data_IF_035578602810
#
_entry.id   IF_035578602810
#
_cell.length_a   1.000
_cell.length_b   1.000
_cell.length_c   1.000
_cell.angle_alpha   90.00
_cell.angle_beta   90.00
_cell.angle_gamma   90.00
#
_symmetry.space_group_name_H-M   'P 1'
#
loop_
_entity.id
_entity.type
_entity.pdbx_description
1 polymer ?
#
# COMPACT_ATOMS: atom_id res chain seq x y z
N UNK A 1 -3.45 24.72 -5.83
CA UNK A 1 -2.99 23.34 -6.18
C UNK A 1 -3.23 23.22 -5.10
N UNK A 2 -4.59 21.84 -5.55
CA UNK A 2 -5.46 20.52 -4.77
C UNK A 2 -4.48 19.82 -4.23
N UNK A 3 -5.24 18.96 -3.52
CA UNK A 3 -3.78 18.00 -2.57
C UNK A 3 -3.83 16.67 -3.93
N UNK A 4 -5.17 16.47 -4.66
CA UNK A 4 -4.51 15.45 -5.42
C UNK A 4 -3.48 16.29 -6.92
N UNK A 5 -3.63 17.35 -6.97
CA UNK A 5 -2.38 17.63 -7.75
C UNK A 5 -1.22 17.94 -7.02
N UNK A 6 -1.30 17.77 -6.38
CA UNK A 6 0.11 17.66 -5.41
C UNK A 6 0.50 15.95 -5.16
N UNK A 7 0.37 15.35 -4.89
CA UNK A 7 0.06 13.89 -4.93
C UNK A 7 0.70 13.31 -6.64
N UNK A 8 -0.12 13.89 -7.46
CA UNK A 8 -0.26 12.95 -8.79
C UNK A 8 1.30 13.89 -9.38
N UNK A 9 1.81 15.37 -8.76
CA UNK A 9 2.97 16.09 -8.77
C UNK A 9 4.19 15.08 -8.50
N UNK A 10 3.99 14.53 -7.11
CA UNK A 10 4.68 14.22 -6.40
C UNK A 10 5.18 13.23 -7.33
N UNK A 11 4.11 12.05 -7.68
CA UNK A 11 4.58 10.55 -8.44
C UNK A 11 5.16 11.11 -9.48
N UNK A 12 4.97 12.16 -10.38
CA UNK A 12 5.52 12.48 -11.72
C UNK A 12 7.36 12.25 -11.05
N UNK A 13 7.46 13.37 -10.17
CA UNK A 13 8.45 13.58 -9.97
C UNK A 13 9.11 11.93 -9.60
N UNK A 14 9.25 11.43 -9.09
CA UNK A 14 9.25 10.29 -8.30
C UNK A 14 9.60 9.12 -9.43
N UNK A 15 8.76 8.97 -10.47
CA UNK A 15 8.97 8.64 -11.56
C UNK A 15 10.16 9.03 -12.48
N UNK A 16 10.33 9.96 -12.64
CA UNK A 16 11.27 10.75 -13.70
C UNK A 16 12.83 10.44 -12.60
N UNK A 17 12.71 10.39 -11.85
CA UNK A 17 13.89 9.81 -10.79
C UNK A 17 14.20 8.90 -11.27
N UNK A 18 13.20 7.44 -10.96
CA UNK A 18 13.79 6.14 -11.79
C UNK A 18 14.49 6.30 -13.19
N UNK A 19 13.76 6.93 -13.93
CA UNK A 19 14.03 7.12 -15.11
C UNK A 19 15.76 7.43 -15.31
N UNK A 20 16.06 8.50 -14.40
CA UNK A 20 17.94 9.11 -14.38
C UNK A 20 18.43 7.74 -14.05
N UNK A 21 18.18 6.99 -12.94
CA UNK A 21 18.79 6.27 -12.31
C UNK A 21 18.17 4.55 -11.89
N UNK A 22 18.41 4.11 -13.30
CA UNK A 22 18.25 2.72 -14.05
C UNK A 22 18.70 1.45 -13.24
N UNK A 23 19.41 1.74 -12.32
CA UNK A 23 20.35 -0.07 -12.01
C UNK A 23 20.28 0.10 -9.74
N UNK A 24 19.73 1.00 -9.69
CA UNK A 24 19.13 1.14 -8.02
C UNK A 24 18.06 1.69 -7.70
N UNK A 25 16.91 1.39 -8.00
CA UNK A 25 15.47 1.80 -8.12
C UNK A 25 15.51 1.44 -6.05
N UNK A 26 15.64 2.79 -5.32
CA UNK A 26 15.06 2.52 -4.31
C UNK A 26 13.23 2.97 -3.77
N UNK A 27 12.49 2.39 -3.87
CA UNK A 27 10.95 2.30 -3.82
C UNK A 27 10.68 3.04 -2.58
N UNK A 28 11.67 3.55 -1.42
CA UNK A 28 11.20 4.11 -0.26
C UNK A 28 10.29 5.25 -0.17
N UNK A 29 10.96 5.94 -1.25
CA UNK A 29 9.75 7.41 -1.57
C UNK A 29 8.22 7.23 -2.13
N UNK A 30 8.40 6.04 -3.05
CA UNK A 30 6.97 5.82 -3.14
C UNK A 30 5.91 5.64 -2.45
N UNK A 31 6.98 4.58 -1.04
CA UNK A 31 6.06 4.16 0.14
C UNK A 31 5.86 5.08 0.73
N UNK A 32 6.60 6.28 1.31
CA UNK A 32 6.20 7.40 1.64
C UNK A 32 5.13 7.90 1.22
N UNK A 33 5.28 8.47 -0.23
CA UNK A 33 3.95 8.85 -0.97
C UNK A 33 2.38 7.71 -0.31
N UNK A 34 2.57 6.75 -0.99
CA UNK A 34 1.65 5.51 -0.61
C UNK A 34 0.84 6.26 1.02
N UNK A 35 2.14 6.11 1.92
CA UNK A 35 1.22 6.60 3.54
C UNK A 35 0.46 7.16 3.29
N UNK A 36 1.48 8.65 2.60
CA UNK A 36 0.39 10.34 3.27
C UNK A 36 -0.93 10.05 2.21
N UNK A 37 -0.60 9.19 1.13
CA UNK A 37 -2.38 9.28 0.28
C UNK A 37 -3.18 8.79 1.21
N UNK A 38 -2.62 7.32 1.85
CA UNK A 38 -3.91 6.51 2.63
C UNK A 38 -3.86 7.30 3.59
N UNK A 39 -3.49 8.45 4.45
CA UNK A 39 -4.01 9.07 5.41
C UNK A 39 -4.79 9.98 4.96
N UNK A 40 -4.82 11.08 3.83
CA UNK A 40 -5.68 11.62 3.01
C UNK A 40 -6.82 11.08 2.66
N UNK A 41 -6.77 9.74 2.38
CA UNK A 41 -8.28 8.84 1.61
C UNK A 41 -8.71 8.33 3.11
N UNK A 42 -8.28 8.07 4.50
CA UNK A 42 -9.34 8.02 4.95
C UNK A 42 -10.13 9.63 6.17
N UNK A 43 -9.03 10.49 5.89
CA UNK A 43 -9.83 11.98 6.40
C UNK A 43 -10.88 12.03 5.33
N UNK A 44 -10.78 12.05 4.05
CA UNK A 44 -11.68 12.31 2.96
C UNK A 44 -12.48 11.16 3.20
N UNK A 45 -12.34 9.82 3.36
CA UNK A 45 -13.25 9.00 3.66
C UNK A 45 -14.45 9.22 4.51
N UNK A 46 -14.04 9.71 6.15
CA UNK A 46 -14.89 9.96 7.12
C UNK A 46 -16.13 11.32 6.40
N UNK A 47 -15.01 12.06 5.67
CA UNK A 47 -16.12 13.27 5.46
C UNK A 47 -17.26 12.86 4.42
N UNK A 48 -16.89 11.66 3.74
CA UNK A 48 -17.83 11.18 2.55
C UNK A 48 -19.00 10.69 3.03
N UNK A 49 -18.71 9.35 3.73
CA UNK A 49 -19.64 8.90 4.79
C UNK A 49 -20.77 9.70 5.34
N UNK A 50 -19.75 10.76 6.18
CA UNK A 50 -20.78 11.57 6.96
C UNK A 50 -21.72 12.08 6.22
N UNK A 51 -21.29 12.47 4.67
CA UNK A 51 -21.62 13.15 3.92
C UNK A 51 -23.48 12.39 3.44
N UNK A 52 -24.69 13.23 4.16
CA UNK A 52 -26.43 12.83 4.00
C UNK A 52 -26.93 12.66 2.60
N UNK A 53 -26.05 12.68 1.15
CA UNK A 53 -26.00 12.22 0.11
C UNK A 53 -25.18 11.65 -0.65
N UNK A 54 -24.30 10.54 0.40
CA UNK A 54 -23.36 9.77 0.32
C UNK A 54 -24.12 8.65 -0.78
N UNK A 55 -23.50 8.16 -1.72
CA UNK A 55 -23.37 6.87 -2.30
C UNK A 55 -22.28 6.16 -2.82
N UNK A 56 -22.27 4.92 -2.93
CA UNK A 56 -21.46 4.22 -3.74
C UNK A 56 -20.16 4.46 -5.01
N UNK A 57 -21.05 5.23 -5.68
CA UNK A 57 -20.66 5.53 -6.79
C UNK A 57 -19.80 7.73 -6.41
N UNK A 58 -19.25 7.88 -6.63
CA UNK A 58 -18.80 8.91 -6.54
C UNK A 58 -19.74 10.21 -7.90
N UNK A 59 -19.91 10.95 -7.29
CA UNK A 59 -20.78 11.92 -7.53
C UNK A 59 -20.23 13.38 -7.78
N UNK A 60 -21.01 14.43 -8.23
CA UNK A 60 -20.58 15.88 -8.10
C UNK A 60 -21.52 16.84 -6.87
N UNK A 61 -22.38 15.91 -6.11
CA UNK A 61 -23.26 16.19 -5.05
C UNK A 61 -22.38 15.70 -3.90
N UNK A 62 -21.11 14.83 -4.04
CA UNK A 62 -20.50 15.19 -2.66
C UNK A 62 -18.79 14.70 -3.44
N UNK A 63 -18.53 16.29 -3.88
CA UNK A 63 -17.34 16.14 -4.45
C UNK A 63 -16.45 15.37 -3.85
N UNK A 64 -16.00 15.08 -2.92
CA UNK A 64 -15.07 14.58 -1.94
C UNK A 64 -15.18 13.07 -2.15
N UNK A 65 -16.27 12.47 -2.52
CA UNK A 65 -16.40 11.34 -3.35
C UNK A 65 -15.71 11.08 -4.95
N UNK A 66 -15.58 11.60 -5.41
CA UNK A 66 -14.89 11.75 -6.71
C UNK A 66 -13.10 12.26 -6.21
N UNK A 67 -13.10 13.26 -5.28
CA UNK A 67 -11.70 13.05 -4.55
C UNK A 67 -10.99 11.51 -4.22
N UNK A 68 -11.87 11.26 -2.84
CA UNK A 68 -11.67 10.27 -2.80
C UNK A 68 -11.45 8.76 -4.04
N UNK A 69 -12.20 8.59 -4.89
CA UNK A 69 -12.00 7.82 -5.76
C UNK A 69 -10.63 8.13 -6.58
N UNK A 70 -10.35 9.39 -6.62
CA UNK A 70 -8.90 9.40 -7.31
C UNK A 70 -7.95 9.18 -6.57
N UNK A 71 -7.66 9.78 -5.59
CA UNK A 71 -6.88 8.97 -4.02
C UNK A 71 -6.39 7.60 -4.23
N UNK A 72 -7.61 6.85 -4.21
CA UNK A 72 -7.28 5.65 -4.27
C UNK A 72 -6.74 4.93 -5.97
N UNK A 73 -7.12 5.38 -6.80
CA UNK A 73 -7.01 5.22 -8.00
C UNK A 73 -5.10 5.63 -8.17
N UNK A 74 -4.77 6.54 -7.44
CA UNK A 74 -3.59 7.19 -7.63
C UNK A 74 -2.66 6.11 -6.71
N UNK A 75 -3.00 5.38 -5.64
CA UNK A 75 -2.03 4.40 -5.15
C UNK A 75 -1.85 3.00 -5.84
N UNK A 76 -3.09 2.77 -6.18
CA UNK A 76 -3.21 1.77 -7.35
C UNK A 76 -2.23 1.85 -8.10
N UNK A 77 -2.21 3.17 -9.08
CA UNK A 77 -1.08 3.54 -9.95
C UNK A 77 0.22 3.21 -9.43
N UNK A 78 0.78 3.92 -8.69
CA UNK A 78 1.91 4.00 -7.34
C UNK A 78 2.48 2.31 -7.34
N UNK A 79 1.24 1.78 -6.75
CA UNK A 79 1.72 0.18 -6.17
C UNK A 79 2.05 -0.78 -8.03
N UNK A 80 1.02 -0.48 -8.67
CA UNK A 80 1.18 -1.09 -10.11
C UNK A 80 2.95 -0.61 -10.54
N UNK A 81 3.23 0.66 -10.76
CA UNK A 81 4.58 1.41 -10.97
C UNK A 81 5.56 0.49 -10.17
N UNK A 82 5.92 0.65 -8.58
CA UNK A 82 6.38 -0.16 -8.02
C UNK A 82 6.38 -1.61 -8.69
N UNK A 83 5.55 -2.45 -8.79
CA UNK A 83 5.70 -3.85 -8.97
C UNK A 83 6.47 -4.39 -10.41
N UNK A 84 6.21 -3.19 -11.26
CA UNK A 84 6.39 -3.13 -12.73
C UNK A 84 8.32 -2.63 -13.01
N UNK A 85 8.49 -2.03 -11.95
CA UNK A 85 10.36 -1.59 -11.96
C UNK A 85 10.96 -2.33 -10.64
N UNK A 86 10.50 -3.27 -9.61
CA UNK A 86 10.58 -3.91 -9.24
C UNK A 86 10.36 -5.62 -9.26
N UNK A 87 10.13 -6.42 -10.52
CA UNK A 87 9.40 -7.26 -11.07
C UNK A 87 9.74 -8.71 -9.71
N UNK A 88 10.82 -8.28 -9.09
CA UNK A 88 11.40 -9.34 -8.05
C UNK A 88 11.48 -9.00 -6.67
N UNK A 89 9.86 -8.61 -5.86
CA UNK A 89 10.25 -8.63 -4.98
C UNK A 89 10.38 -9.81 -3.56
N UNK A 90 11.37 -9.54 -2.89
CA UNK A 90 12.38 -10.60 -2.28
C UNK A 90 11.40 -10.85 -0.48
N UNK A 91 10.27 -10.36 -0.71
CA UNK A 91 9.34 -10.63 0.58
C UNK A 91 7.97 -11.79 -0.39
N UNK A 92 7.91 -11.15 -1.62
CA UNK A 92 6.70 -11.97 -2.31
C UNK A 92 7.16 -13.72 -2.25
N UNK A 93 9.04 -13.79 -2.62
CA UNK A 93 9.71 -15.00 -3.16
C UNK A 93 9.87 -15.99 -1.50
N UNK A 94 9.92 -15.25 -0.14
CA UNK A 94 9.76 -15.32 1.04
C UNK A 94 8.63 -16.34 1.57
N UNK A 95 7.21 -15.49 0.79
CA UNK A 95 5.89 -15.70 0.99
C UNK A 95 6.12 -17.25 0.13
N UNK A 96 6.67 -17.32 -1.10
CA UNK A 96 6.39 -18.20 -2.13
C UNK A 96 7.21 -19.70 -1.67
N UNK A 97 7.99 -19.17 -0.64
CA UNK A 97 9.22 -20.15 -0.08
C UNK A 97 8.97 -20.54 1.24
N UNK A 98 7.98 -19.63 2.01
CA UNK A 98 7.57 -19.92 3.43
C UNK A 98 5.84 -19.61 3.33
N UNK A 99 5.02 -19.93 2.46
CA UNK A 99 3.66 -19.90 2.55
C UNK A 99 3.04 -19.77 4.08
N UNK A 100 3.37 -19.96 5.15
CA UNK A 100 3.30 -20.42 6.75
C UNK A 100 3.76 -19.72 7.79
N UNK A 101 4.87 -18.70 7.39
CA UNK A 101 5.57 -17.65 8.07
C UNK A 101 4.60 -16.84 9.12
N UNK A 102 3.17 -16.22 8.19
CA UNK A 102 2.25 -15.85 8.91
C UNK A 102 0.85 -16.67 9.51
N UNK A 103 1.25 -17.98 9.22
CA UNK A 103 0.54 -18.47 10.19
C UNK A 103 0.70 -18.23 11.65
N UNK A 104 -0.48 -17.88 12.26
CA UNK A 104 -0.80 -17.59 14.10
C UNK A 104 -0.10 -18.87 14.44
N UNK A 105 -0.05 -20.46 14.25
CA UNK A 105 0.72 -21.62 14.23
C UNK A 105 2.10 -21.38 15.04
N UNK A 106 2.74 -21.00 14.36
CA UNK A 106 3.79 -20.15 14.96
C UNK A 106 3.73 -19.47 16.19
N UNK A 107 2.86 -19.50 17.01
CA UNK A 107 2.92 -19.32 18.51
C UNK A 107 4.05 -20.32 19.04
N UNK A 108 4.71 -19.20 19.82
CA UNK A 108 5.90 -19.61 20.69
C UNK A 108 6.08 -21.24 21.57
N UNK A 109 4.26 -21.90 21.34
CA UNK A 109 4.28 -22.76 22.68
C UNK A 109 4.82 -24.18 21.38
N UNK A 110 4.89 -23.67 20.12
CA UNK A 110 5.37 -25.06 19.39
C UNK A 110 6.72 -25.42 19.73
N UNK A 111 7.76 -24.25 20.35
CA UNK A 111 8.71 -24.84 20.95
C UNK A 111 9.47 -25.24 22.44
N UNK A 112 7.84 -26.31 22.71
CA UNK A 112 8.24 -26.92 23.87
C UNK A 112 9.17 -28.14 23.36
N UNK A 113 10.10 -27.78 24.24
CA UNK A 113 11.38 -28.90 24.80
C UNK A 113 11.67 -30.22 24.69
N UNK A 114 9.87 -30.21 25.33
CA UNK A 114 9.50 -31.55 26.16
C UNK A 114 9.48 -32.68 25.04
N UNK A 115 9.20 -32.56 23.58
CA UNK A 115 8.32 -33.43 22.70
C UNK A 115 9.40 -34.10 22.11
N UNK A 116 10.91 -33.80 22.20
CA UNK A 116 11.95 -34.89 21.36
C UNK A 116 12.77 -35.64 22.57
N UNK A 117 12.36 -35.28 23.69
CA UNK A 117 13.28 -36.53 24.18
C UNK A 117 12.23 -37.18 25.56
N UNK A 118 11.64 -38.24 24.28
CA UNK A 118 10.67 -39.32 25.32
C UNK A 118 10.84 -38.66 26.79
N UNK A 119 9.90 -38.92 27.83
CA UNK A 119 9.48 -39.13 28.94
C UNK A 119 9.52 -40.92 28.92
N UNK A 120 10.91 -41.13 29.92
CA UNK A 120 10.92 -43.20 30.32
C UNK A 120 10.50 -42.53 32.07
#
# INVERSE_FOLDING_TARGET
MTTIEYHLQSFKELKEKVKEDDTNFDDTEFHYLIEEIEQEISDVSERVFDHPKYNLIPTTEVPESITLDALEKLVIEIKRFIKKTQPFDKEEILDYMFPNRHDDDFDEDSMNYDSVFGKD
#
